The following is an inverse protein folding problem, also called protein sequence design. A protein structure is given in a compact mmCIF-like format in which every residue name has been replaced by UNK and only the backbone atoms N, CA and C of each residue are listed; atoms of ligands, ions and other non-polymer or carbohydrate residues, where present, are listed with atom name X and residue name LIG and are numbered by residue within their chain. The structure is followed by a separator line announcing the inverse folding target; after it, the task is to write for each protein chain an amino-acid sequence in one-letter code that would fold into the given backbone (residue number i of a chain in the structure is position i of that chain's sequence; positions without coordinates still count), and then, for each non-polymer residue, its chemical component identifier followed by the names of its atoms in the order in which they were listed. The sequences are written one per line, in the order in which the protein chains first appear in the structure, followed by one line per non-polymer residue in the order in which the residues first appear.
data_IF_536044794248
#
_entry.id   IF_536044794248
#
_cell.length_a   1.000
_cell.length_b   1.000
_cell.length_c   1.000
_cell.angle_alpha   90.00
_cell.angle_beta   90.00
_cell.angle_gamma   90.00
#
_symmetry.space_group_name_H-M   'P 1'
#
loop_
_entity.id
_entity.type
_entity.pdbx_description
1 polymer ?
#
# COMPACT_ATOMS: atom_id res chain seq x y z
N UNK A 1 11.90 1.88 10.51
CA UNK A 1 11.45 2.82 9.90
C UNK A 1 9.90 2.56 9.36
N UNK A 2 9.18 3.18 9.60
CA UNK A 2 7.70 2.83 9.18
C UNK A 2 7.26 3.83 8.06
N UNK A 3 6.65 3.41 7.42
CA UNK A 3 6.43 4.31 6.13
C UNK A 3 4.86 4.16 5.73
N UNK A 4 3.98 4.96 5.59
CA UNK A 4 2.48 4.82 5.07
C UNK A 4 2.14 5.69 4.19
N UNK A 5 1.88 4.59 2.77
CA UNK A 5 1.89 5.59 1.28
C UNK A 5 0.68 5.17 1.22
N UNK A 6 -0.06 6.46 0.81
CA UNK A 6 -1.97 6.42 -0.02
C UNK A 6 -1.41 6.36 -1.70
N UNK A 7 -2.26 5.43 -2.50
CA UNK A 7 -2.45 5.66 -3.38
C UNK A 7 -4.32 5.88 -3.99
N UNK A 8 -4.21 6.84 -4.44
CA UNK A 8 -5.71 7.07 -5.24
C UNK A 8 -5.51 6.53 -6.43
N UNK A 9 -6.75 5.52 -6.53
CA UNK A 9 -7.35 5.17 -7.49
C UNK A 9 -8.43 5.15 -8.26
N UNK A 10 -8.51 5.29 -9.82
CA UNK A 10 -9.25 5.73 -10.54
C UNK A 10 -10.41 4.37 -11.63
N UNK A 11 -10.80 3.77 -10.73
CA UNK A 11 -11.94 3.30 -11.49
C UNK A 11 -12.44 3.36 -13.02
N UNK A 12 -12.51 3.02 -13.87
CA UNK A 12 -13.33 3.15 -15.07
C UNK A 12 -14.83 3.30 -14.98
N UNK A 13 -15.50 4.38 -15.73
CA UNK A 13 -16.73 4.97 -15.26
C UNK A 13 -17.79 3.68 -15.17
N UNK A 14 -18.73 4.02 -13.88
CA UNK A 14 -19.45 2.82 -14.32
C UNK A 14 -19.31 1.40 -13.17
N UNK A 15 -17.88 1.14 -12.86
CA UNK A 15 -17.34 0.12 -12.34
C UNK A 15 -16.94 0.41 -10.73
N UNK A 16 -17.83 -0.39 -10.01
CA UNK A 16 -17.55 -0.25 -8.61
C UNK A 16 -16.42 -1.51 -8.06
N UNK A 17 -15.97 -0.75 -6.63
CA UNK A 17 -14.77 -1.62 -5.82
C UNK A 17 -15.22 -3.00 -5.77
N UNK A 18 -14.86 -4.12 -6.02
CA UNK A 18 -14.64 -5.15 -5.46
C UNK A 18 -14.26 -5.76 -4.02
N UNK A 19 -15.39 -6.43 -3.57
CA UNK A 19 -15.08 -6.59 -1.83
C UNK A 19 -13.72 -6.98 -2.38
N UNK A 20 -12.88 -7.82 -3.19
CA UNK A 20 -12.17 -8.53 -3.36
C UNK A 20 -10.84 -7.64 -3.47
N UNK A 21 -11.26 -6.59 -4.02
CA UNK A 21 -9.84 -5.63 -3.81
C UNK A 21 -8.34 -5.48 -3.60
N UNK A 22 -9.02 -6.04 -2.37
CA UNK A 22 -7.69 -6.05 -0.97
C UNK A 22 -6.79 -6.78 -2.16
N UNK A 23 -7.21 -7.82 -2.13
CA UNK A 23 -6.63 -9.52 -1.95
C UNK A 23 -5.94 -9.18 -4.11
N UNK A 24 -6.51 -8.53 -4.84
CA UNK A 24 -6.67 -8.13 -6.15
C UNK A 24 -5.09 -6.90 -6.04
N UNK A 25 -5.29 -6.45 -5.70
CA UNK A 25 -4.41 -5.10 -5.43
C UNK A 25 -2.85 -5.90 -4.73
N UNK A 26 -2.67 -6.63 -3.66
CA UNK A 26 -2.07 -7.65 -3.20
C UNK A 26 -0.94 -8.01 -4.27
N UNK A 27 -2.15 -8.91 -5.19
CA UNK A 27 -1.44 -9.56 -6.10
C UNK A 27 -0.66 -8.43 -7.02
N UNK A 28 -1.12 -7.70 -7.66
CA UNK A 28 -0.76 -6.80 -8.65
C UNK A 28 0.53 -5.93 -7.90
N UNK A 29 0.54 -5.72 -6.43
CA UNK A 29 1.94 -5.13 -5.93
C UNK A 29 2.98 -6.46 -5.76
N UNK A 30 2.50 -7.41 -5.18
CA UNK A 30 3.75 -9.01 -5.74
C UNK A 30 4.20 -8.78 -6.91
N UNK A 31 3.39 -9.18 -7.57
CA UNK A 31 4.16 -9.19 -8.84
C UNK A 31 4.97 -7.85 -9.90
N UNK A 32 4.71 -6.57 -9.21
CA UNK A 32 6.04 -5.76 -9.34
C UNK A 32 6.98 -5.40 -8.51
N UNK A 33 6.91 -6.28 -7.95
CA UNK A 33 8.51 -6.24 -6.80
C UNK A 33 9.71 -7.22 -7.76
N UNK A 34 10.71 -6.94 -7.47
CA UNK A 34 11.98 -7.19 -7.63
C UNK A 34 11.86 -8.50 -7.75
N UNK A 35 11.76 -9.56 -8.55
CA UNK A 35 11.91 -11.32 -8.24
C UNK A 35 12.51 -11.34 -6.99
N UNK A 36 13.99 -11.26 -6.94
CA UNK A 36 14.96 -11.67 -5.71
C UNK A 36 14.06 -11.30 -4.53
N UNK A 37 13.44 -10.26 -4.32
CA UNK A 37 12.37 -9.83 -2.64
C UNK A 37 11.37 -10.26 -2.92
N UNK A 38 10.60 -10.65 -3.61
CA UNK A 38 9.76 -11.09 -3.86
C UNK A 38 9.94 -12.63 -3.35
N UNK A 39 10.80 -13.22 -3.70
CA UNK A 39 11.31 -14.45 -3.61
C UNK A 39 11.67 -14.96 -2.25
N UNK A 40 12.33 -13.66 -1.55
CA UNK A 40 12.76 -13.58 -0.37
C UNK A 40 11.45 -13.78 0.83
N UNK A 41 10.85 -12.37 0.58
CA UNK A 41 9.73 -12.44 1.34
C UNK A 41 8.35 -14.21 1.03
N UNK A 42 8.85 -14.77 -0.09
CA UNK A 42 7.80 -16.10 0.09
C UNK A 42 8.44 -16.92 0.83
N UNK A 43 10.06 -17.27 0.60
CA UNK A 43 10.72 -18.42 1.70
C UNK A 43 10.83 -17.94 2.89
N UNK A 44 11.23 -16.80 3.28
CA UNK A 44 11.43 -16.41 4.67
C UNK A 44 9.60 -16.34 5.06
N UNK A 45 8.92 -16.47 4.44
CA UNK A 45 7.44 -16.32 4.65
C UNK A 45 6.72 -14.89 5.86
N UNK A 46 7.09 -13.92 5.08
CA UNK A 46 7.23 -12.55 6.01
C UNK A 46 6.51 -11.25 5.00
N UNK A 47 5.73 -10.50 5.92
CA UNK A 47 4.82 -9.65 5.66
C UNK A 47 5.26 -8.70 6.29
N UNK A 48 6.28 -7.77 5.45
CA UNK A 48 6.50 -6.74 5.96
C UNK A 48 5.78 -4.82 5.98
N UNK A 49 4.50 -5.44 5.40
CA UNK A 49 3.41 -4.94 5.04
C UNK A 49 2.36 -4.92 5.19
N UNK A 50 1.50 -4.00 5.56
CA UNK A 50 0.11 -3.91 5.06
C UNK A 50 -0.75 -3.16 4.90
N UNK A 51 -1.73 -3.81 4.07
CA UNK A 51 -2.69 -3.03 2.96
C UNK A 51 -4.42 -2.53 3.95
N UNK A 52 -4.65 -1.46 3.39
CA UNK A 52 -6.69 -1.51 3.62
C UNK A 52 -6.79 -0.62 2.51
N UNK A 53 -8.00 -0.97 2.07
CA UNK A 53 -8.70 0.03 1.07
C UNK A 53 -9.82 0.96 1.52
N UNK A 54 -10.36 1.96 0.98
CA UNK A 54 -11.20 2.71 1.33
C UNK A 54 -11.68 3.09 0.15
N UNK A 55 -13.04 3.56 0.11
CA UNK A 55 -14.01 3.83 -0.72
C UNK A 55 -14.25 5.32 -0.66
N UNK A 56 -13.46 6.58 -1.70
CA UNK A 56 -13.85 8.13 -1.28
C UNK A 56 -14.89 8.38 -1.89
N UNK A 57 -16.00 8.38 -1.38
CA UNK A 57 -17.23 8.50 -2.12
C UNK A 57 -17.10 10.24 -2.43
N UNK A 58 -16.81 11.31 -1.69
CA UNK A 58 -16.50 12.49 -2.73
C UNK A 58 -15.83 12.32 -3.96
N UNK A 59 -14.65 11.87 -3.92
CA UNK A 59 -13.69 11.81 -5.18
C UNK A 59 -13.94 10.79 -5.91
N UNK A 60 -14.52 9.96 -6.01
CA UNK A 60 -15.22 8.93 -6.15
C UNK A 60 -13.87 8.08 -6.70
N UNK A 61 -13.26 8.06 -5.61
CA UNK A 61 -11.79 6.75 -5.69
C UNK A 61 -11.64 5.77 -5.03
N UNK A 62 -10.84 5.11 -5.25
CA UNK A 62 -10.29 3.76 -4.47
C UNK A 62 -9.16 4.66 -4.14
N UNK A 63 -8.91 4.63 -2.22
CA UNK A 63 -7.78 4.93 -1.59
C UNK A 63 -7.07 3.90 -0.93
N UNK A 64 -5.97 3.52 -1.60
CA UNK A 64 -5.11 1.94 -1.33
C UNK A 64 -4.19 2.76 -0.08
N UNK A 65 -4.08 2.11 1.16
CA UNK A 65 -3.32 3.06 1.75
C UNK A 65 -2.21 1.29 2.47
N UNK A 66 -1.45 1.49 2.38
CA UNK A 66 0.28 0.63 2.46
C UNK A 66 1.04 1.28 3.63
N UNK A 67 1.46 0.42 4.77
CA UNK A 67 1.99 0.84 5.69
C UNK A 67 3.04 -0.76 5.40
N UNK A 68 4.01 0.12 5.41
CA UNK A 68 5.52 -0.59 5.48
C UNK A 68 6.35 -0.35 6.75
N UNK A 69 6.86 -1.92 7.48
CA UNK A 69 7.08 -1.90 8.70
C UNK A 69 8.91 -2.15 8.76
N UNK A 70 9.47 -1.63 7.83
CA UNK A 70 11.06 -1.91 8.12
C UNK A 70 11.54 -0.73 6.52
N UNK A 71 13.10 -0.50 6.50
CA UNK A 71 13.11 0.07 5.96
C UNK A 71 13.65 -0.12 4.48
N UNK A 72 13.81 -1.08 3.97
CA UNK A 72 14.30 -1.93 3.37
C UNK A 72 12.56 -2.28 2.36
N UNK A 73 11.56 -2.82 2.90
CA UNK A 73 10.36 -2.60 2.35
C UNK A 73 9.79 -1.20 1.95
N UNK A 74 9.60 -0.16 2.95
CA UNK A 74 9.46 1.17 2.51
C UNK A 74 10.28 1.36 1.03
N UNK A 75 11.54 1.10 0.92
CA UNK A 75 12.34 1.76 0.29
C UNK A 75 12.23 1.10 -1.02
N UNK A 76 11.87 -0.37 -1.22
CA UNK A 76 11.55 -0.72 -2.31
C UNK A 76 10.62 -0.90 -2.46
N UNK A 77 8.76 -1.13 -1.94
CA UNK A 77 7.52 -0.71 -2.43
C UNK A 77 7.06 0.82 -2.43
N UNK A 78 7.87 1.42 -1.90
CA UNK A 78 7.93 3.01 -2.48
C UNK A 78 8.49 3.40 -3.82
N UNK A 79 9.52 2.84 -3.76
CA UNK A 79 9.58 2.78 -5.57
C UNK A 79 8.65 2.35 -6.44
N UNK A 80 8.59 1.25 -6.64
CA UNK A 80 7.17 0.65 -7.06
C UNK A 80 6.26 1.13 -7.38
N UNK A 81 5.64 1.68 -6.30
CA UNK A 81 4.17 2.12 -5.91
C UNK A 81 4.43 3.78 -6.62
N UNK A 82 5.89 4.62 -6.76
CA UNK A 82 6.10 5.80 -7.65
C UNK A 82 5.74 5.45 -8.74
N UNK A 83 6.50 4.11 -9.60
CA UNK A 83 6.21 4.17 -11.03
C UNK A 83 5.27 3.24 -11.71
N UNK A 84 4.33 3.21 -11.15
CA UNK A 84 2.87 2.94 -11.39
C UNK A 84 2.33 4.15 -11.95
N UNK A 85 1.57 3.78 -12.74
CA UNK A 85 0.85 4.50 -13.51
C UNK A 85 -1.06 4.12 -13.77
N UNK A 86 -0.75 3.26 -14.22
CA UNK A 86 -2.16 2.09 -14.14
C UNK A 86 -2.35 0.89 -13.73
N UNK A 87 -2.86 0.00 -12.91
CA UNK A 87 -2.80 -1.10 -12.67
C UNK A 87 -3.73 -2.27 -13.46
N UNK A 88 -3.30 -2.89 -14.33
CA UNK A 88 -4.28 -4.06 -14.93
C UNK A 88 -4.78 -5.29 -13.85
N UNK A 89 -6.50 -4.97 -14.19
CA UNK A 89 -7.04 -6.18 -13.18
C UNK A 89 -8.03 -7.12 -14.24
N UNK A 90 -6.98 -8.42 -14.17
CA UNK A 90 -7.66 -9.64 -15.26
C UNK A 90 -8.50 -10.17 -14.78
N UNK A 91 -8.60 -10.76 -13.48
CA UNK A 91 -9.53 -10.70 -12.82
C UNK A 91 -10.79 -10.07 -13.17
N UNK A 92 -11.37 -8.42 -13.56
CA UNK A 92 -12.11 -8.10 -13.51
C UNK A 92 -12.30 -7.69 -14.95
N UNK A 93 -10.73 -7.76 -16.05
CA UNK A 93 -11.08 -7.47 -17.47
C UNK A 93 -11.04 -6.20 -17.25
N UNK A 94 -10.82 -5.03 -16.43
CA UNK A 94 -10.77 -3.69 -16.83
C UNK A 94 -9.21 -2.78 -15.89
N UNK A 95 -8.45 -1.86 -16.71
CA UNK A 95 -7.31 -1.14 -15.72
C UNK A 95 -7.93 -0.16 -14.35
N UNK A 96 -7.21 0.19 -13.82
CA UNK A 96 -7.35 0.97 -12.86
C UNK A 96 -6.09 1.80 -12.88
N UNK A 97 -6.37 3.53 -13.17
CA UNK A 97 -5.87 4.58 -13.01
C UNK A 97 -5.06 4.85 -11.90
N UNK A 98 -3.60 5.32 -11.62
CA UNK A 98 -2.99 5.67 -10.58
C UNK A 98 -3.19 6.77 -10.72
N UNK A 99 -4.28 7.82 -9.77
CA UNK A 99 -3.83 9.46 -10.18
C UNK A 99 -2.95 10.05 -8.89
N UNK A 100 -2.81 9.45 -7.83
CA UNK A 100 -1.97 10.07 -7.03
C UNK A 100 -1.42 9.01 -6.27
N UNK A 101 0.19 9.36 -5.52
CA UNK A 101 0.55 8.60 -4.77
C UNK A 101 1.20 9.36 -3.80
N UNK A 102 1.16 9.08 -2.64
CA UNK A 102 2.05 10.11 -1.86
C UNK A 102 2.22 9.41 -0.24
N UNK A 103 3.51 9.72 0.78
CA UNK A 103 4.13 9.36 1.64
C UNK A 103 3.11 9.92 2.62
N UNK A 104 2.43 9.33 3.18
CA UNK A 104 1.41 10.37 4.50
C UNK A 104 1.76 10.36 5.59
N UNK A 105 2.94 9.29 5.69
CA UNK A 105 4.08 9.64 6.91
C UNK A 105 4.91 8.73 7.05
N UNK A 106 5.75 9.03 7.87
CA UNK A 106 7.14 7.96 7.64
C UNK A 106 7.64 8.58 9.11
N UNK A 107 7.66 7.32 10.01
CA UNK A 107 8.23 7.19 11.30
C UNK A 107 9.17 6.29 11.56
N UNK A 108 10.31 6.88 12.79
CA UNK A 108 11.48 6.20 13.00
C UNK A 108 10.70 4.74 14.21
N UNK A 109 11.63 3.83 14.85
CA UNK A 109 11.18 3.01 15.30
C UNK A 109 11.01 4.14 16.81
N UNK A 110 12.05 4.57 16.87
CA UNK A 110 12.24 5.50 18.51
C UNK A 110 11.45 6.39 18.35
N UNK A 111 10.66 6.91 17.15
CA UNK A 111 9.54 8.21 16.96
C UNK A 111 8.34 7.28 17.87
N UNK A 112 8.23 5.87 17.57
CA UNK A 112 6.99 5.26 17.72
C UNK A 112 7.14 4.84 19.36
N UNK A 113 8.44 4.34 19.92
CA UNK A 113 8.64 4.35 21.09
C UNK A 113 8.38 5.78 21.94
N UNK A 114 8.84 6.79 21.99
CA UNK A 114 8.05 7.86 22.45
C UNK A 114 6.77 7.65 22.35
N UNK A 115 6.25 8.05 21.79
CA UNK A 115 4.76 8.42 21.76
C UNK A 115 4.12 7.30 22.15
N UNK A 116 4.39 6.45 22.39
CA UNK A 116 3.96 4.56 23.52
C UNK A 116 4.51 5.12 24.66
N UNK A 117 5.79 5.38 25.06
CA UNK A 117 5.77 6.17 26.19
C UNK A 117 4.63 6.97 26.81
N UNK A 118 5.43 8.20 26.25
CA UNK A 118 4.29 9.35 26.34
C UNK A 118 2.62 9.09 26.83
N UNK A 119 2.20 7.89 26.04
CA UNK A 119 0.75 7.42 26.48
C UNK A 119 0.62 7.22 27.69
N UNK A 120 1.45 5.87 27.88
CA UNK A 120 1.54 5.57 29.34
C UNK A 120 1.74 6.56 30.28
N UNK A 121 2.86 7.82 30.32
CA UNK A 121 2.72 8.63 31.13
C UNK A 121 2.20 9.76 31.59
N UNK A 122 0.77 9.84 30.66
CA UNK A 122 -0.41 10.92 30.38
C UNK A 122 -0.93 10.87 31.83
N UNK A 123 -1.33 11.60 32.58
CA UNK A 123 -2.37 11.65 33.20
C UNK A 123 -3.66 10.95 33.02
#
# INVERSE_FOLDING_TARGET
MLRRFEVELRLPDGARAPSSMGSILHGALIEQLPGDYADYLHTENLRPYSQSIRWDRARERVIWRIGTLDRTAGEIIGAVLQSLEHIHLRQKGYTVDVQNIQCVEERSYQDIADEYFRAETAP
#
